data_IF_850392627738
#
_entry.id   IF_850392627738
#
_cell.length_a   1.000
_cell.length_b   1.000
_cell.length_c   1.000
_cell.angle_alpha   90.00
_cell.angle_beta   90.00
_cell.angle_gamma   90.00
#
_symmetry.space_group_name_H-M   'P 1'
#
loop_
_entity.id
_entity.type
_entity.pdbx_description
1 polymer ?
#
# COMPACT_ATOMS: atom_id res chain seq x y z
N UNK A 1 21.16 -16.03 26.44
CA UNK A 1 20.96 -16.74 24.83
C UNK A 1 21.46 -18.29 25.68
N UNK A 2 21.63 -18.97 26.44
CA UNK A 2 22.11 -20.18 26.78
C UNK A 2 20.69 -21.16 27.16
N UNK A 3 19.69 -20.55 26.96
CA UNK A 3 18.19 -21.91 27.04
C UNK A 3 17.91 -22.31 25.54
N UNK A 4 18.31 -23.75 24.79
CA UNK A 4 18.10 -23.47 23.31
C UNK A 4 16.22 -23.48 23.17
N UNK A 5 15.57 -24.24 24.52
CA UNK A 5 14.27 -23.85 24.20
C UNK A 5 13.70 -22.66 24.63
N UNK A 6 14.30 -21.89 24.75
CA UNK A 6 14.25 -19.85 24.70
C UNK A 6 14.24 -19.23 23.83
N UNK A 7 15.25 -19.54 23.06
CA UNK A 7 16.29 -19.19 22.42
C UNK A 7 14.93 -19.61 21.04
N UNK A 8 14.49 -20.80 20.60
CA UNK A 8 13.20 -21.20 19.92
C UNK A 8 11.78 -20.45 19.62
N UNK A 9 11.20 -20.43 20.83
CA UNK A 9 10.38 -20.31 20.90
C UNK A 9 9.89 -18.85 21.42
N UNK A 10 11.11 -17.92 21.98
CA UNK A 10 10.95 -16.28 22.18
C UNK A 10 11.76 -15.91 20.95
N UNK A 11 11.76 -15.77 19.90
CA UNK A 11 11.88 -15.11 19.03
C UNK A 11 11.70 -13.67 19.07
N UNK A 12 13.20 -12.77 18.37
CA UNK A 12 13.54 -11.21 18.85
C UNK A 12 12.70 -11.07 17.86
N UNK A 13 11.35 -10.47 18.43
CA UNK A 13 10.40 -9.08 17.94
C UNK A 13 11.44 -7.77 17.17
N UNK A 14 12.13 -7.76 17.70
CA UNK A 14 13.21 -6.15 16.89
C UNK A 14 13.81 -6.54 15.80
N UNK A 15 13.21 -6.33 15.23
CA UNK A 15 13.76 -6.37 13.74
C UNK A 15 14.73 -4.89 13.60
N UNK A 16 15.95 -4.19 13.39
CA UNK A 16 16.62 -3.18 12.75
C UNK A 16 15.52 -2.23 11.65
N UNK A 17 15.23 -1.34 11.89
CA UNK A 17 14.77 -0.12 11.56
C UNK A 17 15.07 -1.01 9.54
N UNK A 18 14.57 -0.82 8.92
CA UNK A 18 14.47 -0.44 7.22
C UNK A 18 14.54 0.22 6.82
N UNK A 19 15.60 0.79 5.88
CA UNK A 19 15.65 2.10 4.90
C UNK A 19 14.58 2.00 4.09
N UNK A 20 13.60 2.78 3.87
CA UNK A 20 12.92 3.06 2.54
C UNK A 20 13.46 3.24 1.44
N UNK A 21 12.95 2.93 -0.03
CA UNK A 21 13.74 3.32 -0.87
C UNK A 21 12.96 4.13 -1.93
N UNK A 22 13.65 5.31 -1.78
CA UNK A 22 12.17 6.52 -2.01
C UNK A 22 11.89 6.45 -3.70
N UNK A 23 10.67 6.45 -4.52
CA UNK A 23 10.72 6.41 -5.72
C UNK A 23 11.41 7.72 -6.28
N UNK A 24 12.17 7.27 -7.75
CA UNK A 24 12.57 8.76 -8.03
C UNK A 24 11.11 9.51 -9.08
N UNK A 25 10.90 11.11 -8.52
CA UNK A 25 9.92 11.87 -9.43
C UNK A 25 10.41 11.40 -10.69
N UNK A 26 9.15 11.35 -11.69
CA UNK A 26 9.56 11.47 -13.11
C UNK A 26 9.33 12.96 -13.49
N UNK A 27 9.96 13.18 -14.83
CA UNK A 27 10.11 14.55 -15.35
C UNK A 27 8.58 14.86 -15.76
N UNK A 28 7.65 14.73 -16.39
CA UNK A 28 6.28 14.87 -16.49
C UNK A 28 5.18 14.19 -16.02
N UNK A 29 4.37 15.03 -16.00
CA UNK A 29 2.85 14.23 -15.48
C UNK A 29 2.36 12.94 -16.39
N UNK A 30 1.65 11.79 -15.89
CA UNK A 30 1.38 11.22 -16.53
C UNK A 30 2.54 9.83 -17.02
N UNK A 31 3.66 10.35 -16.36
CA UNK A 31 4.50 9.50 -16.51
C UNK A 31 4.77 8.33 -15.53
N UNK A 32 4.63 8.37 -14.67
CA UNK A 32 4.15 7.10 -13.91
C UNK A 32 2.86 7.44 -13.01
N UNK A 33 2.20 6.65 -12.83
CA UNK A 33 0.91 6.11 -12.03
C UNK A 33 0.78 4.96 -11.20
N UNK A 34 0.58 5.49 -10.11
CA UNK A 34 -0.02 4.43 -8.76
C UNK A 34 -1.33 4.07 -9.21
N UNK A 35 -1.54 2.75 -8.77
CA UNK A 35 -3.01 2.08 -8.70
C UNK A 35 -3.03 1.30 -7.80
N UNK A 36 -4.67 1.52 -7.09
CA UNK A 36 -5.14 1.17 -6.14
C UNK A 36 -6.28 0.93 -5.81
N UNK A 37 -7.05 -0.73 -5.00
CA UNK A 37 -8.25 -0.90 -4.91
C UNK A 37 -8.41 -0.70 -3.15
N UNK A 38 -9.26 0.36 -3.11
CA UNK A 38 -9.90 0.49 -1.85
C UNK A 38 -11.19 -0.31 -1.83
N UNK A 39 -11.06 -1.26 -0.89
CA UNK A 39 -12.21 -2.04 -0.26
C UNK A 39 -11.75 -3.33 0.20
N UNK A 40 -12.62 -4.05 0.42
CA UNK A 40 -14.07 -4.08 0.17
C UNK A 40 -15.14 -3.35 1.10
N UNK A 41 -16.02 -2.35 0.54
CA UNK A 41 -16.25 -1.19 1.30
C UNK A 41 -18.23 -1.91 1.46
N UNK A 42 -18.44 -1.68 2.82
CA UNK A 42 -19.76 -1.88 3.61
C UNK A 42 -20.42 -0.90 4.05
N UNK A 43 -21.42 -0.92 3.85
CA UNK A 43 -22.29 -1.12 2.99
C UNK A 43 -22.08 -1.31 1.40
N UNK A 44 -22.35 -1.77 0.83
CA UNK A 44 -22.08 -1.54 -0.65
C UNK A 44 -22.46 -0.18 -1.50
N UNK A 45 -22.35 -0.01 -2.63
CA UNK A 45 -22.41 1.37 -3.39
C UNK A 45 -24.32 0.92 -3.81
N UNK A 46 -25.15 2.38 -4.04
CA UNK A 46 -26.87 2.34 -4.55
C UNK A 46 -26.07 1.01 -5.65
N UNK A 47 -25.30 0.89 -6.56
CA UNK A 47 -25.14 0.32 -7.72
C UNK A 47 -24.41 -1.03 -7.41
N UNK A 48 -24.47 -1.65 -6.53
CA UNK A 48 -23.94 -2.71 -5.82
C UNK A 48 -22.13 -2.54 -5.74
N UNK A 49 -21.93 -1.97 -6.78
CA UNK A 49 -19.96 -1.61 -6.37
C UNK A 49 -19.49 -2.12 -4.89
N UNK A 50 -18.79 -2.79 -5.16
CA UNK A 50 -17.93 -3.36 -3.42
C UNK A 50 -16.42 -2.28 -3.38
N UNK A 51 -15.84 -2.31 -4.37
CA UNK A 51 -14.56 -1.33 -4.32
C UNK A 51 -14.48 -0.08 -4.92
N UNK A 52 -13.52 0.69 -4.97
CA UNK A 52 -12.78 2.08 -5.46
C UNK A 52 -11.63 2.08 -6.33
N UNK A 53 -11.42 1.77 -7.77
CA UNK A 53 -10.22 1.62 -7.89
C UNK A 53 -9.72 2.78 -8.51
N UNK A 54 -8.27 3.25 -7.80
CA UNK A 54 -7.86 4.40 -8.08
C UNK A 54 -6.65 4.74 -8.98
N UNK A 55 -6.60 5.52 -9.54
CA UNK A 55 -5.45 6.23 -10.41
C UNK A 55 -4.83 7.17 -9.97
N UNK A 56 -3.79 7.42 -9.66
CA UNK A 56 -2.83 8.75 -9.30
C UNK A 56 -1.57 8.66 -9.75
N UNK A 57 -1.86 9.85 -10.74
CA UNK A 57 -0.10 10.16 -11.37
C UNK A 57 0.82 10.45 -10.32
N UNK A 58 2.14 10.17 -10.11
CA UNK A 58 2.94 10.42 -9.32
C UNK A 58 3.64 11.73 -8.96
N UNK A 59 3.36 12.65 -10.08
CA UNK A 59 4.01 13.90 -9.60
C UNK A 59 3.12 14.93 -9.41
N UNK A 60 2.10 15.12 -10.04
CA UNK A 60 1.02 16.03 -9.74
C UNK A 60 -0.06 15.93 -8.68
N UNK A 61 0.07 14.87 -8.15
CA UNK A 61 -1.24 13.74 -7.19
C UNK A 61 -2.30 14.08 -7.93
N UNK A 62 -2.59 14.03 -9.00
CA UNK A 62 -3.92 14.13 -9.79
C UNK A 62 -4.33 12.95 -9.54
N UNK A 63 -5.80 12.71 -9.25
CA UNK A 63 -6.15 11.22 -8.76
C UNK A 63 -7.55 11.05 -9.77
N UNK A 64 -7.60 10.03 -10.27
CA UNK A 64 -8.99 9.45 -10.56
C UNK A 64 -9.29 8.15 -10.08
N UNK A 65 -11.11 8.37 -9.92
CA UNK A 65 -11.45 7.45 -8.96
C UNK A 65 -12.31 6.43 -9.44
N UNK A 66 -13.23 5.29 -9.40
CA UNK A 66 -14.16 4.70 -10.57
C UNK A 66 -14.41 3.69 -9.11
N UNK A 67 -15.69 3.84 -8.86
CA UNK A 67 -16.59 2.74 -8.11
C UNK A 67 -16.79 1.20 -8.93
N UNK A 68 -16.53 0.07 -8.44
CA UNK A 68 -16.31 -1.04 -9.15
C UNK A 68 -17.04 -2.06 -8.46
#
# INVERSE_FOLDING_TARGET
KSCILCAQFNPRRQKPPGTLKPIKPPDGVWQLVSMDFHGPINPTSQRGNKYIISFTDVLSKFVVTKAV
#
